data_IF_976838685873
#
_entry.id   IF_976838685873
#
_cell.length_a   1.000
_cell.length_b   1.000
_cell.length_c   1.000
_cell.angle_alpha   90.00
_cell.angle_beta   90.00
_cell.angle_gamma   90.00
#
_symmetry.space_group_name_H-M   'P 1'
#
loop_
_entity.id
_entity.type
_entity.pdbx_description
1 polymer ?
#
# COMPACT_ATOMS: atom_id res chain seq x y z
N UNK A 1 1.29 3.50 20.23
CA UNK A 1 1.29 2.35 19.22
C UNK A 1 1.54 2.98 17.45
N UNK A 2 2.59 1.43 17.29
CA UNK A 2 3.11 1.71 15.98
C UNK A 2 2.80 0.36 14.51
N UNK A 3 2.43 0.32 13.86
CA UNK A 3 1.81 -0.07 12.90
C UNK A 3 1.99 0.11 11.41
N UNK A 4 1.53 -0.58 10.26
CA UNK A 4 1.49 -0.29 8.76
C UNK A 4 0.21 -0.09 8.33
N UNK A 5 0.31 1.08 7.46
CA UNK A 5 -0.65 1.05 6.49
C UNK A 5 -0.55 0.91 5.13
N UNK A 6 -0.90 -0.26 4.58
CA UNK A 6 -0.14 -0.71 2.88
C UNK A 6 -1.03 -1.52 2.25
N UNK A 7 -2.05 0.02 1.99
CA UNK A 7 -3.12 -0.67 1.14
C UNK A 7 -2.42 -1.45 -0.57
N UNK A 8 -3.06 -2.12 -1.13
CA UNK A 8 -3.16 -2.43 -2.08
C UNK A 8 -4.38 -2.16 -2.83
N UNK A 9 -4.05 -2.07 -4.02
CA UNK A 9 -5.47 -1.50 -5.04
C UNK A 9 -4.95 -2.09 -6.41
N UNK A 10 -6.12 -3.00 -7.04
CA UNK A 10 -6.36 -3.24 -8.22
C UNK A 10 -7.48 -2.67 -8.78
N UNK A 11 -6.65 -2.31 -10.32
CA UNK A 11 -7.40 -2.04 -11.54
C UNK A 11 -8.76 -2.36 -11.63
N UNK A 12 -8.37 -3.59 -11.76
CA UNK A 12 -9.60 -4.68 -12.02
C UNK A 12 -10.40 -5.01 -10.60
N UNK A 13 -10.82 -6.23 -10.11
CA UNK A 13 -11.33 -6.79 -9.59
C UNK A 13 -10.52 -7.17 -8.06
N UNK A 14 -11.43 -7.32 -7.15
CA UNK A 14 -10.73 -7.53 -5.58
C UNK A 14 -10.22 -8.95 -5.53
N UNK A 15 -10.30 -9.80 -6.54
CA UNK A 15 -9.69 -11.28 -6.11
C UNK A 15 -8.27 -11.60 -6.40
N UNK A 16 -7.90 -12.60 -5.89
CA UNK A 16 -6.37 -12.70 -6.01
C UNK A 16 -6.03 -14.07 -6.44
N UNK A 17 -4.76 -14.90 -6.60
CA UNK A 17 -4.13 -16.13 -6.53
C UNK A 17 -2.56 -16.32 -6.22
N UNK A 18 -2.32 -16.70 -5.31
CA UNK A 18 -1.12 -17.19 -5.12
C UNK A 18 -0.48 -18.19 -6.06
N UNK A 19 0.62 -17.75 -6.67
CA UNK A 19 1.66 -18.55 -7.70
C UNK A 19 2.05 -19.79 -6.66
N UNK A 20 2.71 -20.80 -7.88
CA UNK A 20 3.34 -21.79 -7.31
C UNK A 20 4.57 -21.64 -6.83
N UNK A 21 4.96 -20.50 -6.39
CA UNK A 21 6.16 -20.17 -5.71
C UNK A 21 5.90 -20.02 -4.81
N UNK A 22 4.66 -20.30 -3.94
CA UNK A 22 4.38 -20.01 -2.53
C UNK A 22 3.96 -18.34 -2.45
N UNK A 23 4.75 -17.28 -2.66
CA UNK A 23 5.01 -15.63 -2.35
C UNK A 23 4.01 -15.08 -3.45
N UNK A 24 4.05 -15.32 -4.79
CA UNK A 24 3.72 -14.21 -5.75
C UNK A 24 2.18 -14.29 -5.50
N UNK A 25 1.57 -12.90 -5.22
CA UNK A 25 0.33 -13.03 -5.83
C UNK A 25 0.00 -12.09 -6.39
N UNK A 26 -0.96 -12.67 -7.40
CA UNK A 26 -1.20 -11.80 -8.21
C UNK A 26 -3.06 -11.60 -8.64
N UNK A 27 -3.28 -10.70 -9.50
CA UNK A 27 -4.81 -10.60 -9.46
C UNK A 27 -5.46 -11.23 -10.68
N UNK A 28 -6.35 -11.66 -9.78
CA UNK A 28 -6.66 -13.37 -11.26
C UNK A 28 -7.36 -12.72 -12.17
N UNK A 29 -7.69 -11.29 -12.65
CA UNK A 29 -8.42 -10.88 -13.63
C UNK A 29 -7.12 -10.72 -14.55
N UNK A 30 -5.78 -10.58 -13.97
CA UNK A 30 -4.67 -9.90 -14.70
C UNK A 30 -4.32 -8.33 -15.28
N UNK A 31 -5.11 -7.86 -13.97
CA UNK A 31 -5.36 -6.18 -13.71
C UNK A 31 -3.60 -6.07 -13.52
N UNK A 32 -3.86 -4.60 -13.25
CA UNK A 32 -2.56 -3.71 -12.68
C UNK A 32 -3.28 -3.54 -11.39
N UNK A 33 -2.07 -3.63 -10.34
CA UNK A 33 -2.24 -3.84 -9.12
C UNK A 33 -1.21 -2.67 -8.53
N UNK A 34 -1.51 -1.68 -7.85
CA UNK A 34 -0.49 -1.14 -6.91
C UNK A 34 -0.60 -0.91 -5.80
N UNK A 35 0.69 -0.56 -4.50
CA UNK A 35 0.63 -0.78 -3.24
C UNK A 35 1.82 0.80 -2.97
N UNK A 36 1.33 1.17 -1.91
CA UNK A 36 2.12 1.85 -0.75
C UNK A 36 2.42 1.77 0.52
N UNK A 37 2.89 1.98 1.14
CA UNK A 37 3.26 1.69 2.40
C UNK A 37 3.90 2.61 3.57
N UNK A 38 3.20 3.06 4.70
CA UNK A 38 3.70 4.00 5.51
C UNK A 38 3.73 3.34 6.99
N UNK A 39 4.91 3.13 7.76
CA UNK A 39 4.86 2.99 9.05
C UNK A 39 4.27 4.40 9.97
N UNK A 40 3.38 4.22 10.85
CA UNK A 40 2.64 5.45 12.03
C UNK A 40 3.17 5.17 13.19
N UNK A 41 3.40 5.96 14.12
CA UNK A 41 2.86 6.31 15.67
C UNK A 41 1.73 6.78 16.04
N UNK A 42 0.91 6.02 16.38
CA UNK A 42 -0.31 6.87 17.02
C UNK A 42 0.37 7.47 18.80
N UNK A 43 0.29 8.83 18.30
CA UNK A 43 0.96 10.02 19.82
C UNK A 43 -0.95 10.19 20.61
N UNK A 44 -0.63 10.95 21.60
CA UNK A 44 -1.71 11.22 22.77
C UNK A 44 -2.80 12.03 21.73
N UNK A 45 -1.95 12.87 20.84
CA UNK A 45 -2.79 13.85 20.24
C UNK A 45 -3.47 13.58 18.50
N UNK A 46 -2.56 12.10 18.17
CA UNK A 46 -3.02 12.14 16.57
C UNK A 46 -1.72 11.02 16.43
N UNK A 47 -1.19 10.99 15.66
CA UNK A 47 0.48 10.41 14.52
C UNK A 47 1.05 10.91 14.33
N UNK A 48 2.22 10.26 14.10
CA UNK A 48 3.16 10.78 13.24
C UNK A 48 3.88 9.76 12.38
N UNK A 49 4.50 9.73 10.64
CA UNK A 49 5.04 9.54 10.22
C UNK A 49 6.50 8.96 10.40
N UNK A 50 6.69 7.87 10.57
CA UNK A 50 7.91 7.45 10.67
C UNK A 50 8.70 6.80 9.18
N UNK A 51 8.13 6.81 7.63
CA UNK A 51 8.54 6.37 7.12
C UNK A 51 7.99 7.51 5.81
N UNK A 52 8.76 8.94 6.03
CA UNK A 52 8.05 9.91 5.07
C UNK A 52 8.78 10.13 4.12
N UNK A 53 8.34 10.76 2.26
CA UNK A 53 8.91 11.07 1.83
C UNK A 53 9.87 11.56 2.03
N UNK A 54 11.23 11.99 0.75
CA UNK A 54 12.51 12.96 2.05
C UNK A 54 11.83 14.16 1.36
N UNK A 55 11.10 14.49 -0.01
CA UNK A 55 10.29 15.93 -0.13
C UNK A 55 9.38 15.89 -0.22
N UNK A 56 8.51 15.28 0.93
CA UNK A 56 7.20 15.46 1.11
C UNK A 56 5.85 14.51 0.03
N UNK A 57 5.04 14.50 0.77
CA UNK A 57 3.82 13.63 -0.59
C UNK A 57 3.92 14.66 -1.64
N UNK A 58 4.57 14.21 -2.28
CA UNK A 58 4.10 14.80 -4.10
C UNK A 58 2.56 14.97 -4.34
N UNK A 59 2.48 16.10 -5.62
CA UNK A 59 1.10 15.93 -6.40
C UNK A 59 1.30 14.94 -7.20
N UNK A 60 0.52 14.11 -6.92
CA UNK A 60 -0.17 12.78 -8.06
C UNK A 60 -0.63 13.66 -9.09
N UNK A 61 -0.70 13.70 -10.41
CA UNK A 61 -1.78 14.74 -11.40
C UNK A 61 -2.90 13.42 -11.38
N UNK A 62 -3.82 13.32 -11.15
CA UNK A 62 -4.91 12.84 -11.31
C UNK A 62 -4.94 12.26 -12.63
N UNK A 63 -5.08 10.90 -12.53
CA UNK A 63 -5.11 9.77 -13.52
C UNK A 63 -6.62 9.67 -14.39
#
# INVERSE_FOLDING_TARGET
>A
MVFTIEPMVNAGKRHVKELNDGWTVVTQDKSLSAQWEHMVVVTDDGFELLTPWPNGTGHYPAV
#
